data_IF_182106844852
#
_entry.id   IF_182106844852
#
_cell.length_a   1.000
_cell.length_b   1.000
_cell.length_c   1.000
_cell.angle_alpha   90.00
_cell.angle_beta   90.00
_cell.angle_gamma   90.00
#
_symmetry.space_group_name_H-M   'P 1'
#
loop_
_entity.id
_entity.type
_entity.pdbx_description
1 polymer ?
#
# COMPACT_ATOMS: atom_id res chain seq x y z
N UNK A 1 -14.90 -17.29 -6.43
CA UNK A 1 -14.96 -17.55 -4.69
C UNK A 1 -16.19 -16.52 -4.49
N UNK A 2 -17.19 -17.13 -3.68
CA UNK A 2 -18.66 -16.23 -3.27
C UNK A 2 -17.93 -15.18 -2.28
N UNK A 3 -17.01 -15.76 -1.38
CA UNK A 3 -16.78 -14.54 -0.40
C UNK A 3 -15.97 -13.39 -1.33
N UNK A 4 -15.48 -13.21 -2.55
CA UNK A 4 -15.08 -12.19 -3.13
C UNK A 4 -15.99 -11.86 -3.80
N UNK A 5 -17.15 -12.70 -4.36
CA UNK A 5 -17.84 -12.18 -5.27
C UNK A 5 -19.60 -11.32 -4.84
N UNK A 6 -19.37 -11.43 -3.64
CA UNK A 6 -20.15 -10.79 -2.58
C UNK A 6 -19.64 -9.90 -1.68
N UNK A 7 -18.72 -9.63 -2.11
CA UNK A 7 -17.97 -9.03 -0.87
C UNK A 7 -18.59 -7.36 -0.80
N UNK A 8 -19.00 -6.66 -0.28
CA UNK A 8 -19.19 -5.02 -0.03
C UNK A 8 -18.53 -4.20 -1.12
N UNK A 9 -17.54 -3.89 -1.37
CA UNK A 9 -16.99 -3.61 -2.53
C UNK A 9 -17.16 -3.89 -3.99
N UNK A 10 -17.09 -5.43 -3.92
CA UNK A 10 -17.57 -6.06 -5.18
C UNK A 10 -18.98 -5.87 -5.32
N UNK A 11 -19.77 -5.66 -4.50
CA UNK A 11 -21.38 -5.62 -5.13
C UNK A 11 -21.70 -4.33 -5.23
N UNK A 12 -20.62 -3.11 -4.60
CA UNK A 12 -21.24 -1.86 -4.90
C UNK A 12 -20.49 -1.24 -6.07
N UNK A 13 -19.58 -1.67 -6.35
CA UNK A 13 -19.03 -1.66 -7.80
C UNK A 13 -19.63 -2.00 -9.16
N UNK A 14 -20.51 -3.50 -8.63
CA UNK A 14 -21.30 -4.24 -9.63
C UNK A 14 -22.35 -3.68 -10.15
N UNK A 15 -22.91 -2.91 -9.00
CA UNK A 15 -24.69 -2.15 -8.92
C UNK A 15 -24.00 -1.20 -10.01
N UNK A 16 -23.15 -0.67 -9.65
CA UNK A 16 -23.12 0.71 -10.89
C UNK A 16 -22.76 0.30 -12.23
N UNK A 17 -21.74 -0.80 -12.59
CA UNK A 17 -21.57 -1.10 -14.01
C UNK A 17 -23.20 -1.48 -14.38
N UNK A 18 -24.09 -2.10 -13.75
CA UNK A 18 -25.52 -2.10 -14.13
C UNK A 18 -26.15 -1.20 -14.71
N UNK A 19 -25.29 0.00 -14.34
CA UNK A 19 -26.05 1.55 -14.52
C UNK A 19 -25.92 1.96 -16.28
N UNK A 20 -24.60 1.18 -16.42
CA UNK A 20 -24.20 1.39 -18.02
C UNK A 20 -25.40 0.57 -18.85
N UNK A 21 -26.03 1.25 -19.96
CA UNK A 21 -27.03 0.84 -20.78
C UNK A 21 -26.86 -0.78 -21.45
N UNK A 22 -25.41 -0.34 -22.27
CA UNK A 22 -25.02 -1.84 -22.61
C UNK A 22 -24.66 -2.73 -21.71
N UNK A 23 -24.31 -2.79 -20.45
CA UNK A 23 -23.72 -3.71 -19.67
C UNK A 23 -24.50 -4.25 -18.67
N UNK A 24 -24.74 -6.02 -18.99
CA UNK A 24 -25.38 -6.96 -18.22
C UNK A 24 -23.99 -7.62 -17.33
N UNK A 25 -24.55 -7.68 -16.41
CA UNK A 25 -23.35 -7.91 -14.95
C UNK A 25 -24.06 -9.68 -14.53
N UNK A 26 -23.34 -10.92 -14.90
CA UNK A 26 -23.49 -11.89 -14.33
C UNK A 26 -22.46 -12.53 -13.57
N UNK A 27 -22.73 -13.08 -12.54
CA UNK A 27 -21.72 -13.50 -11.73
C UNK A 27 -22.14 -15.52 -11.60
N UNK A 28 -21.05 -15.84 -11.67
CA UNK A 28 -20.67 -17.32 -11.80
C UNK A 28 -20.81 -17.27 -10.43
N UNK A 29 -21.59 -18.66 -10.21
CA UNK A 29 -21.71 -19.06 -8.82
C UNK A 29 -20.39 -20.04 -8.62
N UNK A 30 -20.38 -20.22 -7.68
CA UNK A 30 -18.78 -20.94 -6.61
C UNK A 30 -19.20 -22.18 -7.40
N UNK A 31 -20.77 -22.99 -7.08
CA UNK A 31 -20.58 -24.32 -7.57
C UNK A 31 -20.63 -24.58 -8.84
N UNK A 32 -20.88 -23.60 -9.92
CA UNK A 32 -20.63 -23.75 -11.37
C UNK A 32 -18.95 -23.49 -11.38
N UNK A 33 -18.34 -22.96 -10.85
CA UNK A 33 -16.77 -22.44 -11.11
C UNK A 33 -16.15 -24.06 -10.60
N UNK A 34 -16.58 -24.36 -9.37
CA UNK A 34 -15.84 -25.67 -8.79
C UNK A 34 -16.53 -26.96 -9.27
N UNK A 35 -17.68 -26.82 -9.68
CA UNK A 35 -18.10 -28.56 -9.80
C UNK A 35 -18.63 -28.70 -11.48
N UNK A 36 -18.89 -27.39 -12.03
CA UNK A 36 -19.07 -27.61 -13.53
C UNK A 36 -17.88 -27.11 -14.55
N UNK A 37 -18.02 -28.52 -15.64
CA UNK A 37 -16.82 -27.79 -16.49
C UNK A 37 -17.43 -26.67 -17.02
N UNK A 38 -15.92 -26.39 -18.00
CA UNK A 38 -15.88 -24.80 -18.54
C UNK A 38 -17.06 -24.64 -19.69
N UNK A 39 -17.25 -25.57 -20.36
CA UNK A 39 -18.24 -25.58 -21.59
C UNK A 39 -19.46 -25.44 -20.98
N UNK A 40 -19.93 -25.42 -19.72
CA UNK A 40 -21.28 -25.34 -19.24
C UNK A 40 -21.32 -24.03 -18.34
N UNK A 41 -20.14 -22.74 -18.16
CA UNK A 41 -20.09 -21.87 -17.58
C UNK A 41 -20.98 -20.48 -18.23
N UNK A 42 -21.32 -19.25 -17.85
CA UNK A 42 -22.23 -19.03 -18.21
C UNK A 42 -21.50 -17.96 -19.31
N UNK A 43 -21.95 -17.29 -20.57
CA UNK A 43 -21.08 -16.84 -21.29
C UNK A 43 -21.01 -15.48 -21.00
N UNK A 44 -19.83 -14.49 -21.33
CA UNK A 44 -19.59 -13.14 -21.13
C UNK A 44 -18.58 -13.21 -22.86
N UNK A 45 -18.89 -11.65 -22.91
CA UNK A 45 -17.90 -11.17 -23.97
C UNK A 45 -16.58 -10.40 -23.35
N UNK A 46 -16.53 -9.99 -21.90
CA UNK A 46 -15.77 -9.00 -20.80
C UNK A 46 -15.90 -10.62 -19.25
N UNK A 47 -14.61 -10.70 -19.65
CA UNK A 47 -14.66 -11.63 -18.14
C UNK A 47 -13.58 -11.10 -17.02
N UNK A 48 -14.05 -10.30 -15.99
CA UNK A 48 -13.40 -9.97 -14.44
C UNK A 48 -13.24 -11.51 -13.63
N UNK A 49 -12.07 -12.02 -13.98
CA UNK A 49 -12.07 -13.17 -13.23
C UNK A 49 -10.68 -12.52 -12.14
N UNK A 50 -10.05 -13.35 -11.01
CA UNK A 50 -9.05 -13.95 -10.27
C UNK A 50 -8.70 -14.72 -9.35
N UNK A 51 -7.89 -14.49 -8.86
CA UNK A 51 -7.25 -15.98 -7.85
C UNK A 51 -7.45 -15.56 -6.47
N UNK A 52 -7.82 -16.64 -5.81
CA UNK A 52 -8.01 -16.92 -4.15
C UNK A 52 -8.04 -17.86 -3.89
N UNK A 53 -7.52 -18.34 -2.82
CA UNK A 53 -7.83 -19.54 -1.87
C UNK A 53 -8.48 -20.13 -2.08
N UNK A 54 -8.50 -21.41 -3.08
CA UNK A 54 -9.76 -22.43 -3.56
C UNK A 54 -10.27 -22.15 -4.44
N UNK A 55 -9.49 -20.88 -5.29
CA UNK A 55 -10.27 -20.74 -6.73
C UNK A 55 -9.38 -21.68 -7.64
N UNK A 56 -9.89 -22.41 -8.84
CA UNK A 56 -9.37 -22.92 -9.95
C UNK A 56 -8.94 -22.14 -11.04
N UNK A 57 -8.02 -21.59 -10.64
CA UNK A 57 -7.34 -20.69 -11.98
C UNK A 57 -7.49 -21.57 -13.02
N UNK A 58 -6.74 -22.76 -13.06
CA UNK A 58 -6.70 -23.66 -14.62
C UNK A 58 -7.88 -23.66 -15.37
N UNK A 59 -9.37 -23.89 -14.54
CA UNK A 59 -10.12 -23.44 -15.26
C UNK A 59 -11.13 -22.41 -15.58
N UNK A 60 -10.52 -21.48 -15.14
CA UNK A 60 -10.51 -20.11 -15.66
C UNK A 60 -9.77 -19.31 -16.73
N UNK A 61 -8.50 -20.13 -17.05
CA UNK A 61 -8.00 -20.29 -18.05
C UNK A 61 -8.27 -20.92 -19.14
N UNK A 62 -9.14 -22.03 -18.75
CA UNK A 62 -9.40 -23.07 -20.13
C UNK A 62 -10.88 -22.50 -20.77
N UNK A 63 -11.59 -22.01 -19.75
CA UNK A 63 -12.83 -20.78 -19.68
C UNK A 63 -12.33 -19.87 -20.88
N UNK A 64 -11.48 -18.84 -20.76
CA UNK A 64 -11.01 -18.00 -21.56
C UNK A 64 -10.58 -18.28 -22.64
N UNK A 65 -9.57 -19.57 -22.55
CA UNK A 65 -9.53 -20.03 -23.93
C UNK A 65 -10.19 -20.38 -24.90
N UNK A 66 -11.54 -21.37 -24.51
CA UNK A 66 -12.61 -21.85 -24.76
C UNK A 66 -13.50 -20.42 -25.87
N UNK A 67 -13.48 -19.32 -24.87
CA UNK A 67 -14.66 -18.10 -25.17
C UNK A 67 -14.51 -17.27 -25.59
N UNK A 68 -12.54 -16.39 -25.68
CA UNK A 68 -12.43 -15.63 -26.11
C UNK A 68 -12.78 -14.68 -25.62
N UNK A 69 -13.16 -14.28 -24.60
CA UNK A 69 -13.77 -12.75 -23.69
C UNK A 69 -12.69 -11.65 -23.55
N UNK A 70 -12.74 -10.31 -23.41
CA UNK A 70 -11.83 -9.38 -23.04
C UNK A 70 -11.72 -9.78 -21.80
N UNK A 71 -9.94 -9.76 -21.20
CA UNK A 71 -9.92 -10.05 -19.88
C UNK A 71 -9.86 -8.43 -19.41
N UNK A 72 -10.22 -8.67 -18.19
CA UNK A 72 -10.06 -7.14 -17.58
C UNK A 72 -8.78 -7.32 -16.66
N UNK A 73 -8.43 -8.42 -16.16
CA UNK A 73 -7.03 -9.20 -15.35
C UNK A 73 -6.87 -10.18 -16.27
N UNK A 74 -5.54 -10.21 -16.36
CA UNK A 74 -5.04 -11.16 -17.63
C UNK A 74 -4.95 -12.74 -16.37
N UNK A 75 -5.46 -13.80 -16.92
CA UNK A 75 -5.39 -15.04 -15.97
C UNK A 75 -3.71 -16.02 -15.85
N UNK A 76 -3.17 -15.55 -16.82
CA UNK A 76 -1.48 -16.54 -16.55
C UNK A 76 -0.82 -15.71 -16.09
N UNK A 77 -0.70 -14.43 -15.76
CA UNK A 77 0.04 -13.46 -15.04
C UNK A 77 -0.64 -13.81 -13.45
N UNK A 78 -1.55 -14.03 -13.42
CA UNK A 78 -2.15 -14.81 -11.13
C UNK A 78 -0.93 -15.80 -11.16
N UNK A 79 -0.41 -16.38 -11.77
CA UNK A 79 0.36 -17.34 -11.34
C UNK A 79 1.58 -17.09 -11.38
N UNK A 80 2.29 -15.95 -11.61
CA UNK A 80 3.22 -15.27 -11.41
C UNK A 80 3.38 -14.48 -10.09
N UNK A 81 1.81 -14.12 -9.78
CA UNK A 81 1.70 -12.90 -8.36
C UNK A 81 2.03 -14.28 -7.48
N UNK A 82 1.43 -15.28 -7.69
CA UNK A 82 1.24 -16.28 -6.32
C UNK A 82 2.80 -16.65 -6.22
N UNK A 83 3.81 -16.01 -6.35
CA UNK A 83 5.53 -16.48 -6.22
C UNK A 83 6.50 -14.93 -6.60
N UNK A 84 6.76 -14.63 -4.97
CA UNK A 84 7.09 -13.73 -4.76
C UNK A 84 8.40 -13.72 -5.69
N UNK A 85 9.42 -14.55 -6.23
CA UNK A 85 10.22 -14.51 -7.09
C UNK A 85 9.90 -14.03 -8.30
N UNK A 86 9.01 -14.62 -8.96
CA UNK A 86 8.88 -13.72 -10.40
C UNK A 86 8.15 -12.40 -10.07
N UNK A 87 7.39 -12.27 -8.70
CA UNK A 87 6.92 -10.70 -8.80
C UNK A 87 8.31 -9.99 -8.72
N UNK A 88 9.11 -9.88 -8.06
CA UNK A 88 9.91 -9.15 -7.80
C UNK A 88 11.05 -9.48 -9.01
N UNK A 89 11.46 -9.95 -9.75
CA UNK A 89 11.51 -10.38 -11.13
C UNK A 89 11.18 -9.53 -12.27
N UNK A 90 9.63 -9.77 -12.39
CA UNK A 90 9.15 -8.43 -13.42
C UNK A 90 9.35 -7.02 -12.86
N UNK A 91 9.00 -6.74 -11.09
CA UNK A 91 9.12 -5.42 -10.76
C UNK A 91 11.10 -4.98 -11.18
N UNK A 92 12.03 -6.01 -11.41
CA UNK A 92 13.02 -5.90 -12.03
C UNK A 92 13.38 -5.11 -13.59
N UNK A 93 12.64 -6.33 -14.27
CA UNK A 93 12.79 -6.00 -15.21
C UNK A 93 12.44 -4.73 -15.73
N UNK A 94 11.09 -3.99 -15.22
CA UNK A 94 10.52 -3.16 -15.68
C UNK A 94 10.98 -1.56 -15.18
N UNK A 95 12.66 -1.61 -14.41
CA UNK A 95 13.16 -0.95 -13.83
C UNK A 95 12.28 -0.08 -12.45
N UNK A 96 11.15 -0.67 -11.66
CA UNK A 96 10.51 -0.28 -10.59
C UNK A 96 11.98 -0.08 -9.61
N UNK A 97 11.65 0.32 -8.84
CA UNK A 97 12.70 0.16 -7.53
C UNK A 97 11.88 -0.76 -6.17
N UNK A 98 12.61 -1.49 -5.86
CA UNK A 98 12.31 -2.52 -4.65
C UNK A 98 13.42 -2.18 -3.74
N UNK A 99 13.34 -2.95 -2.45
CA UNK A 99 14.00 -3.27 -1.65
C UNK A 99 15.36 -3.97 -2.03
N UNK A 100 16.73 -4.34 -1.48
CA UNK A 100 17.83 -5.06 -2.02
C UNK A 100 17.65 -6.78 -1.38
N UNK A 101 17.70 -7.42 -2.13
CA UNK A 101 16.91 -8.66 -2.00
C UNK A 101 17.42 -10.03 -2.78
N UNK A 102 17.91 -11.05 -1.84
CA UNK A 102 18.32 -12.34 -2.71
C UNK A 102 17.48 -13.74 -2.43
N UNK A 103 17.30 -14.63 -3.17
CA UNK A 103 16.33 -15.60 -3.00
C UNK A 103 17.23 -16.97 -2.34
N UNK A 104 16.71 -17.23 -1.26
CA UNK A 104 17.20 -18.74 -0.69
C UNK A 104 16.30 -20.06 -0.89
N UNK A 105 16.76 -20.71 -2.44
CA UNK A 105 15.92 -21.70 -2.69
C UNK A 105 16.21 -22.90 -2.26
N UNK A 106 15.45 -23.53 -1.24
CA UNK A 106 15.77 -24.86 -0.64
C UNK A 106 15.49 -25.99 -1.04
N UNK A 107 14.47 -26.10 -2.10
CA UNK A 107 14.06 -26.69 -3.39
C UNK A 107 15.60 -27.52 -3.87
N UNK A 108 15.60 -26.84 -3.81
CA UNK A 108 17.42 -27.17 -5.22
C UNK A 108 18.73 -26.76 -3.78
N UNK A 109 18.89 -27.80 -3.28
CA UNK A 109 20.02 -28.09 -2.48
C UNK A 109 21.79 -27.35 -3.18
N UNK A 110 21.55 -27.55 -3.82
CA UNK A 110 23.10 -27.42 -4.51
C UNK A 110 23.25 -25.97 -4.55
N UNK A 111 22.11 -25.18 -4.79
CA UNK A 111 21.72 -23.45 -4.81
C UNK A 111 21.48 -22.81 -3.58
N UNK A 112 21.89 -23.51 -2.54
CA UNK A 112 21.82 -23.04 -1.08
C UNK A 112 22.48 -22.39 -0.32
N UNK A 113 22.83 -21.66 -0.07
CA UNK A 113 23.81 -20.87 0.63
C UNK A 113 23.62 -20.10 1.67
N UNK A 114 23.25 -20.40 2.85
CA UNK A 114 23.04 -19.52 3.78
C UNK A 114 24.27 -19.63 4.82
N UNK A 115 24.56 -18.68 5.30
CA UNK A 115 25.33 -18.43 6.32
C UNK A 115 25.03 -17.50 7.99
N UNK A 116 24.55 -18.13 8.79
CA UNK A 116 23.71 -16.87 9.56
C UNK A 116 25.00 -16.87 10.54
N UNK A 117 24.75 -15.05 10.83
CA UNK A 117 25.82 -14.79 11.83
C UNK A 117 24.93 -14.10 13.04
N UNK A 118 26.02 -13.55 14.24
CA UNK A 118 24.80 -13.02 15.23
C UNK A 118 24.32 -11.45 14.51
N UNK A 119 24.47 -10.92 13.66
CA UNK A 119 23.75 -9.85 13.28
C UNK A 119 23.95 -9.65 11.91
N UNK A 120 23.77 -10.56 11.20
CA UNK A 120 23.88 -10.53 9.96
C UNK A 120 23.48 -11.70 9.45
N UNK A 121 22.60 -12.12 8.15
CA UNK A 121 22.83 -13.38 7.26
C UNK A 121 23.82 -12.95 5.99
N UNK A 122 24.14 -13.86 5.32
CA UNK A 122 24.92 -14.42 3.84
C UNK A 122 24.07 -14.86 3.17
N UNK A 123 23.43 -14.65 1.78
CA UNK A 123 22.31 -15.41 1.10
C UNK A 123 23.28 -15.56 -0.23
N UNK A 124 23.39 -16.90 -0.69
CA UNK A 124 24.24 -16.63 -2.24
C UNK A 124 25.41 -15.98 -1.95
N UNK A 125 25.88 -14.88 -1.02
CA UNK A 125 27.30 -14.50 -0.88
C UNK A 125 26.83 -13.42 -0.79
N UNK A 126 25.11 -12.84 -0.93
CA UNK A 126 24.83 -10.85 -0.50
C UNK A 126 24.67 -11.17 1.10
N UNK A 127 24.89 -10.15 1.81
CA UNK A 127 25.27 -9.65 3.01
C UNK A 127 23.96 -9.16 3.38
N UNK A 128 22.93 -9.56 4.38
CA UNK A 128 21.97 -8.73 4.92
C UNK A 128 22.21 -8.72 6.06
N UNK A 129 22.36 -7.34 6.41
CA UNK A 129 22.71 -6.70 7.96
C UNK A 129 21.10 -7.09 9.14
N UNK A 130 20.82 -6.89 10.29
CA UNK A 130 19.80 -6.73 10.91
C UNK A 130 19.51 -5.53 11.15
N UNK A 131 18.67 -4.65 10.66
CA UNK A 131 17.64 -5.30 10.70
C UNK A 131 17.19 -5.94 9.14
N UNK A 132 16.64 -6.99 9.16
CA UNK A 132 16.39 -7.57 6.99
C UNK A 132 14.84 -8.11 7.51
N UNK A 133 13.98 -8.16 6.55
CA UNK A 133 12.96 -9.15 6.36
C UNK A 133 13.27 -10.61 5.50
N UNK A 134 12.47 -11.47 6.14
CA UNK A 134 12.42 -12.98 5.38
C UNK A 134 11.08 -13.27 5.13
N UNK A 135 10.74 -12.79 4.04
CA UNK A 135 9.40 -13.44 3.21
C UNK A 135 9.23 -14.47 2.58
N UNK A 136 8.20 -15.87 2.85
CA UNK A 136 7.85 -16.90 2.16
C UNK A 136 7.73 -16.58 0.50
N UNK A 137 8.24 -17.53 -0.15
CA UNK A 137 8.41 -17.41 -1.57
C UNK A 137 7.11 -17.37 -2.06
N UNK A 138 5.83 -18.28 -1.61
CA UNK A 138 4.80 -18.22 -1.56
C UNK A 138 4.25 -16.88 -1.26
N UNK A 139 3.95 -16.10 -2.22
CA UNK A 139 2.95 -14.94 -1.98
C UNK A 139 1.39 -14.81 -1.00
N UNK A 140 0.81 -16.05 -1.06
CA UNK A 140 -0.22 -16.70 -0.07
C UNK A 140 -0.15 -17.03 0.82
N UNK A 141 1.43 -17.15 1.58
CA UNK A 141 2.01 -16.88 3.15
C UNK A 141 2.48 -15.76 3.27
N UNK A 142 1.61 -15.40 4.76
CA UNK A 142 1.70 -13.87 4.62
C UNK A 142 2.65 -13.79 6.24
N UNK A 143 2.99 -15.30 6.48
CA UNK A 143 3.95 -15.41 7.74
C UNK A 143 5.87 -14.70 7.33
N UNK A 144 5.63 -13.44 7.19
CA UNK A 144 6.85 -12.59 7.08
C UNK A 144 7.39 -12.04 8.60
N UNK A 145 8.60 -12.22 8.70
CA UNK A 145 9.52 -12.01 9.88
C UNK A 145 10.44 -10.70 9.64
N UNK A 146 10.83 -10.23 10.25
CA UNK A 146 11.58 -9.13 10.59
C UNK A 146 12.79 -9.13 11.83
N UNK A 147 14.03 -9.77 11.52
CA UNK A 147 15.45 -9.21 12.94
C UNK A 147 15.50 -8.27 13.20
N UNK A 148 15.99 -8.21 14.43
CA UNK A 148 16.11 -7.17 15.02
C UNK A 148 17.31 -7.28 15.39
N UNK A 149 18.71 -6.18 15.24
CA UNK A 149 20.18 -6.58 15.21
C UNK A 149 20.29 -6.25 16.88
N UNK A 150 20.97 -6.79 17.53
CA UNK A 150 21.31 -7.47 19.04
C UNK A 150 21.58 -5.64 19.68
N UNK A 151 21.95 -5.10 18.77
CA UNK A 151 22.04 -3.55 19.44
C UNK A 151 20.64 -2.51 19.81
N UNK A 152 19.39 -3.47 19.20
CA UNK A 152 17.90 -2.92 19.66
C UNK A 152 17.32 -4.22 20.26
N UNK A 153 18.44 -5.46 21.02
CA UNK A 153 17.73 -5.89 21.88
C UNK A 153 17.57 -7.58 21.06
N UNK A 154 17.69 -7.77 20.17
CA UNK A 154 17.25 -8.90 19.13
C UNK A 154 16.51 -9.04 19.34
N UNK A 155 15.96 -10.41 18.73
CA UNK A 155 14.97 -11.14 18.65
C UNK A 155 14.00 -10.91 16.98
N UNK A 156 13.13 -11.33 16.96
CA UNK A 156 12.29 -11.10 15.59
C UNK A 156 10.44 -11.16 15.45
N UNK A 157 10.30 -9.72 15.09
CA UNK A 157 8.85 -9.89 14.53
C UNK A 157 7.96 -10.34 13.63
N UNK A 158 7.69 -11.33 14.44
CA UNK A 158 6.91 -12.10 12.83
C UNK A 158 5.07 -11.76 12.86
N UNK A 159 4.81 -11.40 11.52
CA UNK A 159 4.33 -11.02 11.05
C UNK A 159 2.97 -12.07 10.09
N UNK A 160 1.76 -11.64 10.43
CA UNK A 160 0.66 -12.96 9.87
C UNK A 160 -0.42 -12.24 9.73
N UNK A 161 -1.50 -12.97 8.48
CA UNK A 161 -2.80 -12.44 8.39
C UNK A 161 -3.92 -12.14 9.54
N UNK A 162 -4.53 -10.66 9.87
CA UNK A 162 -4.34 -10.23 10.56
C UNK A 162 -5.40 -10.93 11.57
N UNK A 163 -5.57 -11.47 12.58
CA UNK A 163 -6.77 -12.52 13.58
C UNK A 163 -6.65 -10.77 14.86
N UNK A 164 -8.04 -10.54 14.71
CA UNK A 164 -8.82 -9.59 15.69
C UNK A 164 -7.87 -8.26 15.11
N UNK A 165 -7.10 -8.33 16.63
CA UNK A 165 -6.56 -6.59 16.68
C UNK A 165 -5.02 -6.63 16.41
N UNK A 166 -4.69 -7.76 16.25
CA UNK A 166 -3.17 -7.81 15.71
C UNK A 166 -3.06 -8.77 14.34
N UNK A 167 -1.67 -8.18 13.75
CA UNK A 167 -0.80 -8.58 12.42
C UNK A 167 0.15 -8.52 12.67
N UNK A 168 0.95 -8.60 14.24
CA UNK A 168 2.21 -9.15 13.97
C UNK A 168 2.67 -9.67 15.79
N UNK A 169 3.51 -10.31 16.06
CA UNK A 169 3.76 -10.46 17.32
C UNK A 169 5.45 -10.77 17.69
N UNK A 170 6.10 -10.09 18.67
CA UNK A 170 7.47 -9.82 19.21
C UNK A 170 7.78 -11.78 19.23
N UNK A 171 8.96 -11.88 18.97
CA UNK A 171 9.34 -13.18 19.62
C UNK A 171 11.02 -13.42 20.13
N UNK A 172 11.51 -13.92 20.55
CA UNK A 172 12.73 -13.58 21.57
C UNK A 172 13.72 -14.35 20.71
N UNK A 173 13.10 -14.77 19.53
CA UNK A 173 14.14 -16.13 18.36
C UNK A 173 14.51 -14.80 17.55
N UNK A 174 15.73 -15.03 17.32
CA UNK A 174 16.96 -13.85 16.68
C UNK A 174 17.53 -15.05 15.62
N UNK A 175 17.27 -16.35 15.48
CA UNK A 175 17.41 -17.34 13.82
C UNK A 175 16.72 -17.33 13.24
N UNK A 176 16.87 -17.67 12.26
CA UNK A 176 16.45 -17.63 10.64
C UNK A 176 15.60 -19.15 10.31
N UNK A 177 14.38 -18.98 9.58
CA UNK A 177 13.63 -19.89 9.62
C UNK A 177 14.97 -21.25 8.90
N UNK A 178 14.69 -22.44 9.22
CA UNK A 178 15.82 -23.46 8.69
C UNK A 178 15.39 -24.52 7.50
N UNK A 179 13.69 -24.45 7.06
CA UNK A 179 12.82 -25.16 6.30
C UNK A 179 12.42 -24.11 5.50
N UNK A 180 11.95 -24.40 4.07
CA UNK A 180 11.40 -23.98 3.59
C UNK A 180 12.09 -22.84 2.54
N UNK A 181 11.25 -22.35 1.35
CA UNK A 181 12.18 -21.23 0.73
C UNK A 181 11.84 -19.79 0.90
N UNK A 182 12.75 -19.01 0.87
CA UNK A 182 12.72 -17.26 1.65
C UNK A 182 12.89 -16.60 0.32
N UNK A 183 12.67 -15.07 0.50
CA UNK A 183 12.95 -13.81 0.21
C UNK A 183 13.69 -13.21 1.23
N UNK A 184 15.28 -13.14 1.36
CA UNK A 184 15.72 -12.34 2.34
C UNK A 184 16.04 -10.77 1.76
N UNK A 185 15.58 -9.67 2.11
CA UNK A 185 15.09 -8.56 1.97
C UNK A 185 16.05 -7.05 2.84
N UNK A 186 16.44 -6.28 2.84
CA UNK A 186 16.76 -4.86 2.94
C UNK A 186 15.35 -4.45 4.01
N UNK A 187 15.57 -4.13 5.21
CA UNK A 187 14.47 -3.46 5.97
C UNK A 187 14.28 -1.71 6.07
N UNK A 188 13.73 -1.19 5.19
CA UNK A 188 13.25 -0.13 4.77
C UNK A 188 12.95 0.96 5.66
N UNK A 189 13.53 1.95 6.60
CA UNK A 189 13.17 2.51 7.59
C UNK A 189 12.01 3.41 7.08
N UNK A 190 10.68 3.38 7.02
CA UNK A 190 9.76 3.99 7.11
C UNK A 190 9.35 5.14 8.16
N UNK A 191 8.02 6.03 8.10
CA UNK A 191 7.66 6.57 8.76
C UNK A 191 6.59 5.92 10.00
N UNK A 192 6.71 4.87 9.77
CA UNK A 192 5.77 3.52 10.61
C UNK A 192 4.20 3.04 9.72
N UNK A 193 4.44 3.48 8.25
CA UNK A 193 3.63 3.54 7.81
C UNK A 193 3.86 2.72 6.38
N UNK A 194 2.71 1.84 5.90
CA UNK A 194 2.75 1.50 4.64
C UNK A 194 2.04 1.85 3.65
N UNK A 195 2.27 2.39 2.67
CA UNK A 195 1.61 3.04 1.43
C UNK A 195 0.93 1.55 0.39
N UNK A 196 -0.40 1.67 0.68
CA UNK A 196 -1.39 0.93 -0.12
C UNK A 196 -2.05 1.49 -1.39
N UNK A 197 -1.29 0.65 -2.77
CA UNK A 197 -1.89 1.74 -3.87
C UNK A 197 -2.64 0.54 -4.69
N UNK A 198 -4.06 1.44 -5.13
CA UNK A 198 -4.92 0.47 -5.69
C UNK A 198 -5.55 0.92 -6.81
N UNK A 199 -4.93 0.44 -8.23
CA UNK A 199 -4.97 0.71 -10.02
C UNK A 199 -6.57 -0.08 -10.15
N UNK A 200 -6.93 1.02 -11.21
CA UNK A 200 -7.82 0.89 -12.16
C UNK A 200 -7.74 1.36 -13.57
N UNK A 201 -7.12 0.13 -14.48
CA UNK A 201 -6.60 0.99 -15.30
C UNK A 201 -5.21 1.74 -15.25
N UNK A 202 -4.24 1.74 -16.13
CA UNK A 202 -3.04 2.32 -15.58
C UNK A 202 -2.86 4.16 -15.57
N UNK A 203 -3.70 4.68 -15.67
CA UNK A 203 -3.74 6.24 -15.41
C UNK A 203 -4.43 6.42 -14.26
N UNK A 204 -5.21 5.28 -13.56
CA UNK A 204 -6.00 6.01 -12.20
C UNK A 204 -5.44 5.09 -10.77
N UNK A 205 -4.75 5.41 -10.10
CA UNK A 205 -4.41 5.42 -9.08
C UNK A 205 -4.63 5.72 -7.73
N UNK A 206 -5.60 4.99 -6.63
CA UNK A 206 -6.25 5.29 -5.36
C UNK A 206 -4.97 4.91 -4.23
N UNK A 207 -4.26 5.45 -3.31
CA UNK A 207 -3.52 5.17 -2.27
C UNK A 207 -3.67 5.92 -0.76
N UNK A 208 -3.54 4.95 0.04
CA UNK A 208 -3.89 4.58 1.74
C UNK A 208 -3.02 4.20 2.40
N UNK A 209 -2.65 5.15 3.37
CA UNK A 209 -1.28 4.26 4.50
C UNK A 209 -2.04 3.88 5.10
N UNK A 210 -1.31 3.01 6.13
CA UNK A 210 -1.68 1.89 7.45
C UNK A 210 -1.24 1.54 8.17
N UNK A 211 -0.68 1.37 9.15
CA UNK A 211 0.15 1.29 10.18
C UNK A 211 0.76 0.01 9.66
N UNK A 212 2.28 -0.02 9.96
CA UNK A 212 3.00 -0.68 9.32
C UNK A 212 3.19 -1.85 10.55
N UNK A 213 2.61 -3.31 10.26
CA UNK A 213 2.67 -4.36 11.02
C UNK A 213 4.15 -4.53 11.62
N UNK A 214 5.31 -3.87 11.22
CA UNK A 214 6.64 -4.34 11.73
C UNK A 214 6.94 -3.49 13.00
N UNK A 215 6.10 -2.78 13.48
CA UNK A 215 5.84 -1.75 14.68
C UNK A 215 5.79 -2.68 15.70
N UNK A 216 4.50 -2.79 16.36
CA UNK A 216 4.21 -3.58 17.56
C UNK A 216 2.94 -4.59 17.18
N UNK A 217 2.84 -4.58 16.27
CA UNK A 217 1.49 -5.63 15.58
C UNK A 217 -0.06 -5.21 15.99
N UNK A 218 -0.02 -4.09 16.83
CA UNK A 218 -1.22 -3.79 17.17
C UNK A 218 -2.61 -3.03 16.12
N UNK A 219 -3.46 -3.45 15.72
CA UNK A 219 -4.25 -2.63 14.49
C UNK A 219 -4.93 -1.44 15.39
N UNK A 220 -4.91 -0.23 14.43
CA UNK A 220 -5.65 0.60 14.83
C UNK A 220 -6.68 0.69 14.49
N UNK A 221 -8.16 1.19 15.05
CA UNK A 221 -9.43 1.12 14.86
C UNK A 221 -10.10 2.21 14.99
N UNK A 222 -11.35 2.67 14.49
CA UNK A 222 -11.96 4.13 14.36
C UNK A 222 -13.06 3.18 15.78
N UNK A 223 -13.96 4.70 16.07
CA UNK A 223 -14.50 4.29 16.77
C UNK A 223 -15.66 2.87 16.21
N UNK A 224 -15.65 3.09 15.12
CA UNK A 224 -16.84 2.11 14.46
C UNK A 224 -16.24 0.60 14.14
N UNK A 225 -14.86 0.67 14.59
CA UNK A 225 -14.43 -0.78 14.46
C UNK A 225 -13.82 -1.42 13.01
N UNK A 226 -12.92 -0.17 11.93
CA UNK A 226 -12.42 0.12 11.33
C UNK A 226 -11.13 0.25 11.36
N UNK A 227 -10.73 -0.74 10.78
CA UNK A 227 -8.79 -0.26 10.42
C UNK A 227 -8.94 1.07 10.12
N UNK A 228 -7.87 2.16 10.79
CA UNK A 228 -7.48 3.62 10.48
C UNK A 228 -6.79 3.42 9.50
N UNK A 229 -7.19 4.99 8.26
CA UNK A 229 -6.28 5.01 6.85
C UNK A 229 -6.15 6.04 6.63
N UNK A 230 -4.98 6.17 6.18
CA UNK A 230 -4.86 8.12 6.44
C UNK A 230 -4.80 8.14 4.71
N UNK A 231 -5.24 8.84 4.32
CA UNK A 231 -5.77 9.53 2.77
C UNK A 231 -3.92 9.64 1.88
N UNK A 232 -3.62 9.28 1.16
CA UNK A 232 -2.18 9.50 0.56
C UNK A 232 -2.20 9.72 -0.64
N UNK A 233 -1.58 11.12 -0.97
CA UNK A 233 -1.57 11.66 -2.39
C UNK A 233 -0.16 10.99 -3.05
N UNK A 234 -0.26 10.30 -4.28
CA UNK A 234 0.86 9.36 -5.22
C UNK A 234 1.62 11.00 -5.78
N UNK A 235 2.76 10.86 -5.67
CA UNK A 235 3.69 11.99 -6.35
C UNK A 235 3.74 11.51 -7.97
N UNK A 236 4.19 12.36 -8.68
CA UNK A 236 4.10 12.38 -10.37
C UNK A 236 5.18 10.80 -10.18
N UNK A 237 6.38 10.59 -9.46
CA UNK A 237 7.04 9.06 -9.68
C UNK A 237 5.96 7.77 -9.23
N UNK A 238 5.45 8.18 -7.83
CA UNK A 238 4.83 6.93 -7.83
C UNK A 238 3.37 6.77 -8.55
N UNK A 239 3.12 7.83 -9.32
CA UNK A 239 1.92 7.25 -10.25
C UNK A 239 2.45 6.85 -11.29
N UNK A 240 3.58 7.14 -11.88
CA UNK A 240 3.97 6.52 -12.94
C UNK A 240 4.88 4.95 -12.65
N UNK A 241 5.55 4.70 -11.04
CA UNK A 241 5.28 3.24 -10.59
C UNK A 241 3.80 2.66 -10.81
N UNK A 242 2.64 2.58 -10.44
CA UNK A 242 1.69 2.44 -10.26
C UNK A 242 0.95 1.82 -11.71
N UNK A 243 1.58 2.98 -12.85
CA UNK A 243 1.10 2.85 -14.43
C UNK A 243 2.17 1.30 -14.25
N UNK A 244 3.10 1.51 -14.44
CA UNK A 244 4.21 0.36 -14.33
C UNK A 244 3.93 -1.11 -14.12
N UNK A 245 3.06 -0.93 -12.98
CA UNK A 245 3.23 -2.33 -12.19
C UNK A 245 1.62 -2.63 -12.81
N UNK A 246 0.88 -1.85 -12.65
CA UNK A 246 -0.87 -2.32 -13.53
C UNK A 246 -0.43 -3.04 -15.15
N UNK A 247 0.64 -2.10 -15.50
CA UNK A 247 0.76 -2.75 -17.63
C UNK A 247 1.52 -4.52 -17.04
N UNK A 248 2.78 -4.50 -16.66
CA UNK A 248 3.81 -5.01 -16.06
C UNK A 248 2.73 -6.59 -15.97
N UNK A 249 2.26 -6.42 -15.19
CA UNK A 249 1.62 -7.41 -14.40
C UNK A 249 -0.18 -7.94 -15.17
N UNK A 250 -0.49 -6.84 -16.15
CA UNK A 250 -1.29 -7.43 -17.24
C UNK A 250 -2.70 -7.32 -16.22
N UNK A 251 -2.57 -6.35 -14.75
CA UNK A 251 -3.86 -6.27 -13.81
C UNK A 251 -4.29 -5.14 -13.93
N UNK A 252 -6.04 -4.77 -14.77
CA UNK A 252 -6.33 -3.44 -14.60
C UNK A 252 -6.26 -3.09 -13.40
N UNK A 253 -7.27 -3.75 -12.07
CA UNK A 253 -7.63 -3.78 -11.04
C UNK A 253 -6.37 -4.61 -10.34
N UNK A 254 -5.14 -3.38 -9.64
CA UNK A 254 -4.50 -3.97 -9.14
C UNK A 254 -4.32 -3.36 -7.52
N UNK A 255 -3.84 -4.14 -6.87
CA UNK A 255 -3.32 -3.66 -5.10
C UNK A 255 -1.70 -4.16 -5.48
N UNK A 256 -1.18 -3.35 -4.85
CA UNK A 256 0.28 -3.26 -4.13
C UNK A 256 1.17 -2.43 -3.06
N UNK A 257 1.49 -2.32 -2.13
CA UNK A 257 2.48 -2.32 -1.39
C UNK A 257 3.60 -1.11 -1.85
N UNK A 258 3.65 0.21 -1.51
CA UNK A 258 4.94 0.63 -0.90
C UNK A 258 5.44 1.40 0.09
N UNK A 259 6.61 1.52 0.15
CA UNK A 259 7.54 1.79 1.05
C UNK A 259 8.09 3.36 0.72
N UNK A 260 7.69 4.19 1.32
CA UNK A 260 8.44 5.26 1.42
C UNK A 260 9.68 5.51 2.37
N UNK A 261 10.92 5.16 2.14
CA UNK A 261 12.33 5.78 2.85
C UNK A 261 12.93 6.26 1.98
N UNK A 262 14.07 6.97 2.76
CA UNK A 262 15.06 7.82 2.40
C UNK A 262 14.97 8.64 1.28
N UNK A 263 13.62 9.36 1.18
CA UNK A 263 13.24 9.47 -0.59
C UNK A 263 13.05 9.44 -1.44
N UNK A 264 13.16 8.30 -1.39
CA UNK A 264 12.69 6.88 -2.33
C UNK A 264 11.10 6.30 -2.24
N UNK A 265 10.80 5.49 -3.45
CA UNK A 265 9.26 4.78 -2.85
C UNK A 265 9.38 3.40 -3.59
N UNK A 266 9.75 2.34 -2.63
CA UNK A 266 9.85 0.97 -3.07
C UNK A 266 8.84 0.42 -2.93
N UNK A 267 8.44 -0.47 -4.67
CA UNK A 267 7.39 -1.64 -4.28
C UNK A 267 8.19 -2.65 -3.48
N UNK A 268 7.06 -3.28 -2.71
CA UNK A 268 7.78 -4.59 -1.61
C UNK A 268 6.52 -5.63 -1.68
N UNK A 269 5.34 -5.32 -2.40
CA UNK A 269 4.07 -6.75 -2.46
C UNK A 269 3.72 -6.23 -4.22
N UNK A 270 3.09 -6.89 -4.64
CA UNK A 270 2.30 -6.90 -5.58
C UNK A 270 0.95 -8.04 -5.36
N UNK A 271 -0.13 -7.60 -5.21
CA UNK A 271 -1.28 -8.72 -4.46
C UNK A 271 -2.11 -9.07 -6.13
N UNK A 272 -2.60 -8.49 -7.21
CA UNK A 272 -3.22 -8.36 -7.92
C UNK A 272 -4.75 -7.80 -7.55
N UNK A 273 -5.60 -8.85 -8.06
CA UNK A 273 -6.83 -7.95 -8.12
C UNK A 273 -7.14 -7.74 -6.51
N UNK A 274 -7.76 -6.10 -6.16
CA UNK A 274 -7.72 -6.07 -4.84
C UNK A 274 -8.42 -4.33 -4.78
N UNK A 275 -9.19 -4.72 -4.31
CA UNK A 275 -10.47 -3.23 -4.55
C UNK A 275 -10.06 -2.12 -2.79
N UNK A 276 -10.46 -1.07 -2.86
CA UNK A 276 -10.10 -0.24 -1.73
C UNK A 276 -11.43 -0.34 -0.94
N UNK A 277 -11.53 -0.33 0.42
CA UNK A 277 -12.98 -0.55 1.36
C UNK A 277 -13.30 0.46 1.69
N UNK A 278 -14.53 0.87 2.08
CA UNK A 278 -15.37 2.21 2.61
C UNK A 278 -15.27 3.64 1.57
N UNK A 279 -14.59 3.33 0.61
CA UNK A 279 -14.82 4.37 -0.43
C UNK A 279 -15.90 4.86 -1.47
N UNK A 280 -16.93 5.48 -1.38
CA UNK A 280 -17.72 5.26 -2.39
C UNK A 280 -17.20 6.24 -3.29
N UNK A 281 -16.43 7.37 -3.14
CA UNK A 281 -15.76 7.44 -4.45
C UNK A 281 -14.98 6.72 -5.36
N UNK A 282 -14.56 6.32 -4.62
CA UNK A 282 -13.10 4.93 -5.47
C UNK A 282 -14.58 3.91 -5.71
N UNK A 283 -15.46 3.33 -5.36
CA UNK A 283 -16.89 2.95 -5.84
C UNK A 283 -17.17 3.87 -7.27
N UNK A 284 -17.48 4.39 -7.23
CA UNK A 284 -18.05 5.55 -8.38
C UNK A 284 -16.78 4.99 -9.93
N UNK A 285 -15.49 5.85 -8.89
CA UNK A 285 -14.46 6.13 -10.38
C UNK A 285 -14.50 4.43 -10.51
N UNK A 286 -14.29 3.87 -10.29
CA UNK A 286 -13.39 2.23 -10.09
C UNK A 286 -14.50 1.60 -11.37
N UNK A 287 -16.30 1.63 -10.69
CA UNK A 287 -17.08 1.29 -11.99
C UNK A 287 -17.46 1.89 -13.43
N UNK A 288 -17.32 3.65 -13.02
CA UNK A 288 -17.22 4.00 -14.48
C UNK A 288 -16.02 4.17 -15.05
N UNK A 289 -14.30 4.06 -14.48
CA UNK A 289 -13.61 3.76 -15.59
C UNK A 289 -13.98 2.09 -16.25
N UNK A 290 -14.24 1.35 -15.37
CA UNK A 290 -14.06 -0.87 -15.63
C UNK A 290 -15.45 -0.61 -17.16
N UNK A 291 -16.54 -0.12 -16.73
CA UNK A 291 -17.50 0.57 -17.97
C UNK A 291 -16.82 0.81 -19.33
N UNK A 292 -16.22 2.03 -18.59
CA UNK A 292 -15.86 3.03 -20.31
C UNK A 292 -14.67 2.03 -20.92
N UNK A 293 -13.83 1.20 -20.33
CA UNK A 293 -13.08 0.35 -20.71
C UNK A 293 -13.53 -0.91 -21.47
N UNK A 294 -14.51 -1.54 -21.40
CA UNK A 294 -15.54 -2.68 -21.34
C UNK A 294 -15.97 -2.10 -22.92
N UNK A 295 -17.28 -0.73 -22.95
CA UNK A 295 -17.59 0.19 -23.52
C UNK A 295 -16.58 0.43 -24.66
N UNK A 296 -15.34 1.09 -24.45
CA UNK A 296 -14.13 1.12 -25.65
C UNK A 296 -14.12 0.01 -26.25
N UNK A 297 -13.58 -1.05 -25.90
CA UNK A 297 -13.36 -2.26 -26.52
C UNK A 297 -14.53 -2.79 -27.46
N UNK A 298 -15.34 -3.25 -26.54
CA UNK A 298 -17.08 -3.71 -26.77
C UNK A 298 -17.72 -2.97 -27.95
N UNK A 299 -17.58 -1.79 -27.68
CA UNK A 299 -18.78 -1.37 -28.66
C UNK A 299 -18.94 -0.82 -29.68
N UNK A 300 -17.38 -0.75 -30.77
CA UNK A 300 -17.48 -1.32 -31.88
C UNK A 300 -17.65 -2.46 -32.92
N UNK A 301 -17.52 -3.64 -31.63
CA UNK A 301 -17.77 -4.99 -32.03
C UNK A 301 -19.50 -5.10 -31.95
N UNK A 302 -20.58 -4.50 -30.90
CA UNK A 302 -21.70 -4.59 -31.33
C UNK A 302 -22.49 -3.45 -31.96
N UNK A 303 -21.55 -2.28 -32.64
CA UNK A 303 -22.20 -1.38 -33.40
C UNK A 303 -22.69 -0.56 -32.84
N UNK A 304 -22.38 -0.32 -31.16
CA UNK A 304 -22.95 0.39 -30.06
C UNK A 304 -22.37 1.83 -30.27
N UNK A 305 -23.36 2.86 -30.42
CA UNK A 305 -22.59 4.37 -30.65
C UNK A 305 -22.40 4.84 -29.40
N UNK A 306 -20.71 4.56 -29.12
CA UNK A 306 -19.78 5.17 -27.99
C UNK A 306 -18.80 6.01 -28.60
N UNK A 307 -19.07 6.88 -27.53
CA UNK A 307 -18.00 8.14 -27.43
C UNK A 307 -17.31 8.14 -26.36
N UNK A 308 -16.31 7.90 -25.83
CA UNK A 308 -15.76 7.85 -24.22
C UNK A 308 -16.72 9.49 -23.90
N UNK A 309 -17.03 9.77 -22.82
CA UNK A 309 -17.71 11.13 -22.15
C UNK A 309 -16.26 11.59 -21.93
N UNK A 310 -15.72 12.66 -22.88
CA UNK A 310 -14.89 13.74 -22.33
C UNK A 310 -15.45 14.10 -20.74
N UNK A 311 -15.31 13.70 -20.07
CA UNK A 311 -15.24 13.82 -18.78
C UNK A 311 -14.76 15.51 -18.87
N UNK A 312 -15.14 16.49 -18.51
CA UNK A 312 -14.88 17.73 -18.11
C UNK A 312 -14.07 17.33 -16.64
N UNK A 313 -13.03 17.11 -16.44
CA UNK A 313 -12.53 16.93 -15.02
C UNK A 313 -13.40 18.11 -13.79
N UNK A 314 -14.04 16.58 -13.23
CA UNK A 314 -14.31 17.37 -11.72
C UNK A 314 -13.93 18.49 -11.50
N UNK A 315 -13.78 19.67 -12.17
CA UNK A 315 -12.76 20.92 -11.67
C UNK A 315 -14.09 21.48 -10.54
N UNK A 316 -13.20 20.92 -9.12
CA UNK A 316 -14.12 21.85 -7.85
C UNK A 316 -14.87 23.12 -8.75
N UNK A 317 -16.00 23.55 -8.56
CA UNK A 317 -16.77 24.53 -8.89
C UNK A 317 -17.03 25.14 -7.59
N UNK A 318 -16.09 26.08 -7.43
CA UNK A 318 -16.32 26.70 -5.76
C UNK A 318 -17.82 28.05 -5.71
N UNK A 319 -18.70 28.17 -5.46
CA UNK A 319 -19.55 28.96 -5.23
C UNK A 319 -18.79 30.14 -4.59
N UNK A 320 -19.22 31.14 -5.49
CA UNK A 320 -19.00 32.46 -4.59
C UNK A 320 -19.98 33.73 -4.37
N UNK A 321 -19.69 34.20 -3.43
CA UNK A 321 -20.73 35.14 -3.25
C UNK A 321 -21.37 36.11 -4.38
N UNK A 322 -21.46 36.24 -5.26
CA UNK A 322 -21.59 37.01 -6.56
C UNK A 322 -22.32 36.72 -6.91
N UNK A 323 -22.19 35.24 -7.25
CA UNK A 323 -23.27 34.93 -8.21
C UNK A 323 -23.08 34.45 -9.53
N UNK A 324 -21.32 34.21 -9.86
CA UNK A 324 -20.58 34.29 -11.11
C UNK A 324 -20.14 32.79 -10.82
N UNK A 325 -19.94 31.81 -11.55
CA UNK A 325 -19.40 30.25 -11.41
C UNK A 325 -18.44 31.06 -12.09
N UNK A 326 -16.92 30.32 -11.71
CA UNK A 326 -15.43 29.98 -12.22
C UNK A 326 -15.10 29.30 -11.73
N UNK A 327 -14.59 29.13 -13.30
CA UNK A 327 -13.45 27.41 -13.70
C UNK A 327 -12.09 27.48 -13.05
N UNK A 328 -11.60 26.62 -12.05
CA UNK A 328 -9.90 26.89 -11.50
C UNK A 328 -9.26 26.29 -12.72
N UNK A 329 -8.72 27.38 -13.94
CA UNK A 329 -7.71 27.00 -15.16
C UNK A 329 -6.50 26.87 -14.06
N UNK A 330 -5.88 26.91 -13.06
CA UNK A 330 -4.55 26.80 -12.45
C UNK A 330 -4.43 27.01 -11.06
N UNK A 331 -4.17 26.11 -10.05
CA UNK A 331 -3.46 26.45 -9.03
C UNK A 331 -2.03 27.02 -8.73
N UNK A 332 -1.38 28.59 -8.85
CA UNK A 332 -0.68 28.94 -9.13
C UNK A 332 -0.10 29.05 -7.62
N UNK A 333 0.56 28.44 -6.59
CA UNK A 333 1.25 28.11 -5.42
C UNK A 333 2.42 28.57 -5.18
N UNK A 334 2.70 30.36 -5.28
CA UNK A 334 3.79 31.01 -4.71
C UNK A 334 4.32 30.78 -3.84
N UNK A 335 4.64 29.88 -3.27
CA UNK A 335 5.55 29.13 -1.87
C UNK A 335 6.93 30.31 -2.06
N UNK A 336 6.78 30.89 -0.97
CA UNK A 336 7.92 31.35 -0.80
C UNK A 336 8.79 30.51 0.50
N UNK A 337 10.28 29.90 0.47
CA UNK A 337 10.69 29.13 1.94
C UNK A 337 10.88 30.40 3.00
N UNK A 338 9.40 30.23 3.84
CA UNK A 338 9.45 30.80 4.87
C UNK A 338 10.16 29.07 5.80
N UNK A 339 11.40 29.65 5.90
CA UNK A 339 12.22 28.98 6.98
C UNK A 339 12.29 28.87 8.42
N UNK A 340 10.88 27.93 8.39
CA UNK A 340 10.03 27.90 9.78
C UNK A 340 9.50 26.14 9.66
N UNK A 341 10.64 25.00 10.44
CA UNK A 341 10.35 23.48 10.70
C UNK A 341 9.09 24.02 12.11
N UNK A 342 7.52 23.51 12.05
CA UNK A 342 6.83 23.60 12.80
C UNK A 342 7.63 23.76 14.37
N UNK A 343 7.60 24.63 14.66
CA UNK A 343 7.57 25.20 15.99
C UNK A 343 6.81 24.62 16.86
N UNK A 344 7.36 23.41 17.97
CA UNK A 344 6.35 23.34 19.20
C UNK A 344 6.39 24.22 19.97
N UNK A 345 5.99 24.99 20.36
CA UNK A 345 5.36 26.38 21.26
C UNK A 345 4.52 26.04 22.40
N UNK A 346 5.22 25.25 23.50
CA UNK A 346 4.46 25.55 24.67
C UNK A 346 4.66 26.82 25.24
N UNK A 347 3.16 26.82 25.64
CA UNK A 347 3.34 28.15 26.54
C UNK A 347 2.61 27.74 28.35
N UNK A 348 3.61 27.69 28.97
CA UNK A 348 2.84 27.27 30.46
C UNK A 348 3.32 28.58 31.37
N UNK A 349 2.34 28.95 32.31
CA UNK A 349 2.74 29.06 33.41
C UNK A 349 3.71 28.65 34.43
N UNK A 350 4.93 29.45 35.22
CA UNK A 350 5.93 29.01 35.86
C UNK A 350 6.33 29.51 37.22
N UNK A 351 5.87 29.08 38.41
CA UNK A 351 6.28 30.00 39.43
C UNK A 351 7.31 29.21 40.48
N UNK A 352 7.68 28.35 39.83
CA UNK A 352 9.39 27.87 40.51
C UNK A 352 10.75 28.85 40.46
N UNK A 353 11.03 29.34 41.40
CA UNK A 353 12.31 30.09 42.26
C UNK A 353 13.55 29.81 41.03
N UNK A 354 13.69 29.05 40.45
CA UNK A 354 14.64 28.53 39.35
C UNK A 354 14.54 29.57 37.88
N UNK A 355 13.21 29.34 37.87
CA UNK A 355 12.60 30.21 36.82
C UNK A 355 12.95 32.15 36.63
N UNK A 356 12.52 32.37 37.70
CA UNK A 356 12.75 33.60 37.92
C UNK A 356 14.14 34.17 38.00
N UNK A 357 15.43 33.19 38.98
CA UNK A 357 17.05 33.58 39.18
C UNK A 357 17.30 33.39 37.54
N UNK A 358 16.71 32.35 36.74
CA UNK A 358 17.33 32.54 35.08
C UNK A 358 16.88 33.69 34.56
N UNK A 359 16.00 34.06 34.74
CA UNK A 359 15.48 35.42 34.17
C UNK A 359 15.93 36.60 34.80
N UNK A 360 16.55 36.38 35.60
CA UNK A 360 16.99 37.79 36.36
C UNK A 360 18.86 37.60 36.14
N UNK A 361 19.29 36.71 35.82
CA UNK A 361 20.73 36.54 35.53
C UNK A 361 20.98 36.88 34.27
N UNK A 362 19.96 36.24 33.17
CA UNK A 362 20.08 36.91 31.86
C UNK A 362 19.26 38.52 31.60
N UNK A 363 18.82 38.92 32.55
CA UNK A 363 18.46 40.58 32.45
C UNK A 363 16.83 40.69 32.36
N UNK A 364 16.04 39.57 31.97
CA UNK A 364 14.74 39.65 31.78
C UNK A 364 14.16 40.63 32.31
N UNK A 365 14.09 41.04 33.93
CA UNK A 365 13.51 42.15 34.30
C UNK A 365 13.95 43.68 33.49
N UNK A 366 15.11 43.52 33.18
CA UNK A 366 14.82 44.83 32.58
C UNK A 366 14.17 44.98 31.19
N UNK A 367 13.44 44.41 30.17
CA UNK A 367 12.83 44.01 29.04
C UNK A 367 11.34 43.51 29.10
N UNK A 368 11.21 42.77 30.60
CA UNK A 368 9.29 42.20 30.36
C UNK A 368 9.71 40.72 29.60
N UNK A 369 10.89 40.32 28.96
CA UNK A 369 11.17 39.23 28.29
C UNK A 369 12.57 38.75 28.18
N UNK A 370 12.63 37.30 28.22
CA UNK A 370 13.73 36.70 27.58
C UNK A 370 14.31 35.71 26.81
N UNK A 371 15.23 35.78 25.68
CA UNK A 371 15.09 35.44 25.02
C UNK A 371 16.53 34.03 24.96
N UNK A 372 16.56 33.29 24.93
CA UNK A 372 17.40 32.00 25.31
C UNK A 372 17.92 31.67 23.84
N UNK A 373 19.06 31.55 23.43
CA UNK A 373 19.36 31.10 21.87
C UNK A 373 20.64 30.69 22.16
N UNK A 374 21.38 30.39 23.24
CA UNK A 374 22.83 29.44 23.21
C UNK A 374 22.56 28.05 23.78
N UNK A 375 23.07 26.64 23.27
CA UNK A 375 22.51 25.79 23.63
C UNK A 375 23.27 25.76 24.78
N UNK A 376 24.24 26.23 25.68
CA UNK A 376 24.46 26.38 27.00
C UNK A 376 23.16 26.93 27.59
N UNK A 377 22.42 27.84 27.30
CA UNK A 377 21.21 28.46 28.01
C UNK A 377 20.29 27.67 28.08
N UNK A 378 20.16 26.94 26.90
CA UNK A 378 18.89 26.19 26.46
C UNK A 378 19.10 24.66 27.51
N UNK A 379 20.21 24.37 27.39
CA UNK A 379 20.61 23.18 29.02
C UNK A 379 19.89 23.61 29.99
N UNK A 380 20.12 24.41 30.45
CA UNK A 380 20.19 24.87 32.14
C UNK A 380 18.35 25.04 32.29
N UNK A 381 17.68 25.40 31.32
CA UNK A 381 15.74 25.84 31.01
C UNK A 381 15.33 24.29 31.20
N UNK A 382 16.47 23.50 30.15
CA UNK A 382 15.25 22.27 30.18
C UNK A 382 15.59 21.40 31.49
N UNK A 383 16.95 21.34 32.05
CA UNK A 383 16.75 20.75 33.30
C UNK A 383 16.40 21.02 34.34
N UNK A 384 15.64 22.57 34.43
CA UNK A 384 15.12 23.15 35.24
C UNK A 384 13.02 22.63 35.11
N UNK A 385 13.41 22.97 33.64
CA UNK A 385 11.65 21.93 33.33
C UNK A 385 11.11 20.58 33.66
N UNK A 386 12.28 19.65 33.39
CA UNK A 386 12.18 18.27 33.64
C UNK A 386 11.49 18.35 35.65
N UNK A 387 12.27 19.47 36.37
CA UNK A 387 11.88 19.50 38.07
C UNK A 387 10.25 20.48 37.97
N UNK A 388 9.60 20.42 37.04
CA UNK A 388 7.53 21.16 36.80
C UNK A 388 6.64 19.27 36.66
N UNK A 389 7.23 18.30 36.39
CA UNK A 389 6.70 16.80 36.43
C UNK A 389 7.24 16.61 37.32
N UNK A 390 5.92 16.47 38.40
CA UNK A 390 5.87 15.42 39.57
C UNK A 390 6.22 13.92 39.09
#
# INVERSE_FOLDING_TARGET
>A
MMKKSKSKPMTQILERLCKFEYIDVVIFSEEVILEEPVEKWPHCDCLISFHSRGFPLDKAVEYAKLRNPLLINDLNMQYFIQDRREVYRILKEEFIELPRYAVLNRDHPEECNLVEGEDHVEVNGEVFPKPFVEKPVCAEDHNVYIYYPTSAGGGSQRLFRKIGSRSSVYSPESSVRQTGSYIYEEFMPTDGTDVKVYTVGPDYAHAEARKSPALDGKVERDSEGKEIRYPVMLTAFEKLVARKVCLAFKQTVCGFDLLRANGHSFVCDVNGFSFVKSSMKYYDDCAKILGNMIMRELAPKYSIPWSIPIEDEDIPIVPTTSGTMMELRCVIAIIRHGDRTPKQKMKMEVRHHLFFELFDKYGGYKTGKLKLKKPKQLQVSKQKAILLFP
#
